data_IF_197391791219
#
_entry.id   IF_197391791219
#
_cell.length_a   1.000
_cell.length_b   1.000
_cell.length_c   1.000
_cell.angle_alpha   90.00
_cell.angle_beta   90.00
_cell.angle_gamma   90.00
#
_symmetry.space_group_name_H-M   'P 1'
#
loop_
_entity.id
_entity.type
_entity.pdbx_description
1 polymer ?
#
# COMPACT_ATOMS: atom_id res chain seq x y z
N UNK A 1 16.82 0.10 8.93
CA UNK A 1 15.86 0.03 7.36
C UNK A 1 14.81 -0.71 8.08
N UNK A 2 13.16 0.02 6.93
CA UNK A 2 12.56 -0.55 7.11
C UNK A 2 11.54 0.50 7.92
N UNK A 3 11.70 1.62 9.13
CA UNK A 3 11.07 2.15 9.72
C UNK A 3 9.48 2.76 9.25
N UNK A 4 10.03 3.12 7.67
CA UNK A 4 8.40 3.63 7.23
C UNK A 4 7.44 2.60 6.87
N UNK A 5 7.95 1.49 7.00
CA UNK A 5 7.44 0.03 6.64
C UNK A 5 6.66 -0.41 7.95
N UNK A 6 7.64 -0.30 8.57
CA UNK A 6 7.24 -0.84 10.07
C UNK A 6 6.44 -0.25 10.68
N UNK A 7 6.15 1.09 10.51
CA UNK A 7 5.11 2.37 11.03
C UNK A 7 4.08 2.44 10.43
N UNK A 8 3.92 1.63 9.14
CA UNK A 8 2.92 1.39 8.37
C UNK A 8 1.82 0.39 8.63
N UNK A 9 2.85 -1.17 8.85
CA UNK A 9 2.62 -2.10 9.47
C UNK A 9 1.54 -2.09 10.82
N UNK A 10 2.51 -1.47 11.44
CA UNK A 10 1.68 -1.39 13.11
C UNK A 10 0.61 -0.68 12.46
N UNK A 11 0.18 0.91 12.23
CA UNK A 11 -0.72 1.24 12.00
C UNK A 11 -2.18 0.67 11.39
N UNK A 12 -1.80 -0.45 10.28
CA UNK A 12 -2.34 -1.57 10.13
C UNK A 12 -3.23 -2.77 10.94
N UNK A 13 -2.10 -2.59 11.46
CA UNK A 13 -2.90 -3.88 12.45
C UNK A 13 -3.25 -3.34 13.82
N UNK A 14 -3.26 -2.20 13.70
CA UNK A 14 -4.08 -1.57 14.95
C UNK A 14 -5.10 -1.21 14.71
N UNK A 15 -5.69 -0.88 13.59
CA UNK A 15 -6.19 -0.23 12.41
C UNK A 15 -6.64 1.27 13.23
N UNK A 16 -5.58 1.93 13.30
CA UNK A 16 -5.28 3.10 13.69
C UNK A 16 -5.38 3.96 12.19
N UNK A 17 -6.36 4.54 11.84
CA UNK A 17 -6.23 5.43 10.63
C UNK A 17 -5.46 6.21 10.72
N UNK A 18 -5.43 7.47 11.55
CA UNK A 18 -4.78 8.72 12.39
C UNK A 18 -2.87 8.51 11.83
N UNK A 19 -2.45 7.10 12.53
CA UNK A 19 -1.26 6.71 12.37
C UNK A 19 -0.98 6.44 10.89
N UNK A 20 -1.69 5.87 10.51
CA UNK A 20 -1.70 5.15 8.87
C UNK A 20 -1.80 6.50 7.95
N UNK A 21 -2.37 7.55 8.40
CA UNK A 21 -2.71 8.96 7.19
C UNK A 21 -1.29 10.07 7.87
N UNK A 22 -0.75 9.16 8.52
CA UNK A 22 0.86 10.44 9.26
C UNK A 22 1.66 9.83 8.45
N UNK A 23 1.86 8.96 7.88
CA UNK A 23 2.41 8.56 6.70
C UNK A 23 2.51 8.70 5.40
N UNK A 24 1.89 9.47 5.16
CA UNK A 24 1.28 9.92 3.71
C UNK A 24 1.85 12.03 3.71
N UNK A 25 2.57 12.15 2.54
CA UNK A 25 2.76 13.60 2.25
C UNK A 25 1.07 14.15 2.09
N UNK A 26 0.45 15.29 2.20
CA UNK A 26 -0.10 15.81 1.36
C UNK A 26 -0.57 15.79 0.31
N UNK A 27 0.39 16.14 -0.81
CA UNK A 27 0.43 15.69 -2.24
C UNK A 27 0.50 14.43 -2.63
N UNK A 28 0.22 13.47 -1.92
CA UNK A 28 0.30 12.05 -2.00
C UNK A 28 -0.54 11.66 -3.47
N UNK A 29 -0.14 10.62 -4.23
CA UNK A 29 -0.73 10.10 -5.04
C UNK A 29 -0.28 8.90 -5.55
N UNK A 30 -1.45 8.14 -5.81
CA UNK A 30 -1.53 6.55 -5.65
C UNK A 30 -1.30 6.14 -7.48
N UNK A 31 -0.72 5.33 -7.72
CA UNK A 31 -1.05 5.22 -9.23
C UNK A 31 -1.34 3.75 -9.45
N UNK A 32 -2.10 3.64 -10.22
CA UNK A 32 -2.26 1.84 -11.07
C UNK A 32 -2.29 1.92 -12.40
N UNK A 33 -0.65 0.86 -12.14
CA UNK A 33 -0.24 0.40 -13.75
C UNK A 33 -1.09 0.08 -14.57
N UNK A 34 -1.90 -1.11 -14.04
CA UNK A 34 -2.71 -1.86 -14.60
C UNK A 34 -3.91 -1.23 -15.20
N UNK A 35 -4.38 0.06 -14.78
CA UNK A 35 -5.49 1.23 -15.19
C UNK A 35 -4.98 2.10 -15.30
N UNK A 36 -3.81 2.80 -15.01
CA UNK A 36 -3.43 3.84 -16.03
C UNK A 36 -4.50 4.97 -14.65
N UNK A 37 -5.15 4.61 -13.23
CA UNK A 37 -6.00 5.53 -12.60
C UNK A 37 -4.85 5.99 -11.49
N UNK A 38 -5.22 7.21 -11.16
CA UNK A 38 -4.30 7.46 -9.83
C UNK A 38 -5.92 8.23 -9.15
N UNK A 39 -5.04 8.06 -7.55
CA UNK A 39 -5.66 8.05 -6.25
C UNK A 39 -5.18 9.17 -5.67
N UNK A 40 -6.08 10.41 -5.29
CA UNK A 40 -5.05 11.09 -4.58
C UNK A 40 -4.87 11.49 -2.51
N UNK A 41 -4.43 11.67 -2.11
CA UNK A 41 -5.01 11.38 -0.58
C UNK A 41 -6.42 12.54 -0.63
N UNK A 42 -6.81 11.66 0.27
CA UNK A 42 -8.32 12.28 0.91
C UNK A 42 -9.78 11.41 0.06
N UNK A 43 -9.06 11.17 -1.20
CA UNK A 43 -10.48 10.40 -1.99
C UNK A 43 -10.75 9.19 -1.45
N UNK A 44 -10.60 8.36 -0.46
CA UNK A 44 -10.48 7.38 0.19
C UNK A 44 -11.55 8.04 1.55
N UNK A 45 -12.38 7.35 1.78
CA UNK A 45 -13.21 7.53 3.11
C UNK A 45 -12.68 6.56 4.73
N UNK A 46 -12.68 7.01 5.54
CA UNK A 46 -11.95 6.02 6.62
C UNK A 46 -12.76 4.56 6.63
N UNK A 47 -13.82 4.46 6.57
CA UNK A 47 -14.91 3.43 6.16
C UNK A 47 -14.40 2.96 4.86
N UNK A 48 -13.89 3.48 3.57
CA UNK A 48 -13.64 2.46 2.36
C UNK A 48 -12.40 1.80 2.63
N UNK A 49 -11.61 2.55 3.37
CA UNK A 49 -10.13 2.29 3.70
C UNK A 49 -10.13 0.72 4.60
N UNK A 50 -11.17 0.82 5.92
CA UNK A 50 -11.00 -0.16 6.77
C UNK A 50 -11.71 -1.41 6.13
N UNK A 51 -13.19 -1.62 5.17
CA UNK A 51 -13.26 -2.39 4.69
C UNK A 51 -12.76 -3.14 2.93
N UNK A 52 -11.47 -2.17 2.77
CA UNK A 52 -10.52 -2.70 1.86
C UNK A 52 -9.73 -3.49 2.71
N UNK A 53 -9.18 -3.10 4.08
CA UNK A 53 -8.25 -3.70 4.98
C UNK A 53 -9.36 -4.98 5.76
N UNK A 54 -10.43 -5.33 5.64
CA UNK A 54 -10.86 -6.00 6.09
C UNK A 54 -11.52 -7.45 4.62
N UNK A 55 -11.55 -7.08 4.02
CA UNK A 55 -11.71 -7.72 2.40
C UNK A 55 -10.85 -8.24 1.89
N UNK A 56 -9.80 -7.79 1.95
CA UNK A 56 -8.63 -8.15 1.37
C UNK A 56 -7.71 -9.01 2.01
N UNK A 57 -7.36 -10.00 1.14
CA UNK A 57 -6.06 -10.73 2.48
C UNK A 57 -4.74 -10.95 1.81
N UNK A 58 -4.30 -10.66 2.43
CA UNK A 58 -2.42 -9.74 2.07
C UNK A 58 -1.47 -10.99 3.13
N UNK A 59 -0.56 -11.78 1.99
CA UNK A 59 0.00 -13.01 2.26
C UNK A 59 1.43 -12.98 2.15
N UNK A 60 2.95 -12.55 2.90
CA UNK A 60 3.45 -12.83 2.75
C UNK A 60 4.04 -11.37 2.50
N UNK A 61 3.37 -10.43 3.17
CA UNK A 61 3.86 -8.55 3.16
C UNK A 61 5.31 -8.24 3.74
N UNK A 62 6.29 -8.02 2.52
CA UNK A 62 7.50 -7.64 3.47
C UNK A 62 7.97 -6.71 2.74
N UNK A 63 8.85 -5.85 3.03
CA UNK A 63 9.77 -4.99 2.71
C UNK A 63 10.92 -5.51 2.28
N UNK A 64 11.11 -5.03 0.64
CA UNK A 64 12.07 -5.63 -0.22
C UNK A 64 13.29 -4.27 0.06
N UNK A 65 13.00 -3.05 0.27
CA UNK A 65 14.19 -2.06 0.21
C UNK A 65 13.49 -1.02 0.87
N UNK A 66 14.57 -0.06 1.48
CA UNK A 66 13.82 1.12 2.42
C UNK A 66 15.08 1.74 1.98
N UNK A 67 14.79 3.33 2.06
CA UNK A 67 15.98 3.99 2.31
C UNK A 67 15.14 5.74 2.84
N UNK A 68 15.89 6.58 2.40
CA UNK A 68 15.53 8.07 3.14
C UNK A 68 14.36 8.15 2.00
N UNK A 69 14.40 7.99 0.74
CA UNK A 69 14.08 8.54 -0.39
C UNK A 69 12.96 7.02 -1.33
N UNK A 70 13.42 5.80 -0.83
CA UNK A 70 12.14 5.16 -1.78
C UNK A 70 11.80 3.79 -0.33
N UNK A 71 10.94 3.40 -0.87
CA UNK A 71 10.58 2.19 -0.34
C UNK A 71 9.65 1.51 -1.04
N UNK A 72 9.65 0.10 -1.34
CA UNK A 72 9.79 -0.92 -2.13
C UNK A 72 9.36 -2.07 -1.34
N UNK A 73 8.25 -2.75 -1.51
CA UNK A 73 7.28 -3.57 -0.96
C UNK A 73 6.38 -4.80 -1.73
N UNK A 74 6.58 -5.81 -1.12
CA UNK A 74 5.65 -7.08 -2.13
C UNK A 74 4.63 -7.89 -1.51
N UNK A 75 3.65 -8.07 -1.69
CA UNK A 75 3.12 -9.12 -1.18
C UNK A 75 1.94 -9.45 -2.19
N UNK A 76 1.78 -11.12 -1.70
CA UNK A 76 0.36 -11.68 -2.79
C UNK A 76 -0.76 -10.88 -1.87
N UNK A 77 -2.02 -10.82 -2.51
CA UNK A 77 -3.11 -10.05 -2.39
C UNK A 77 -4.00 -11.28 -2.92
N UNK A 78 -4.92 -11.56 -2.20
CA UNK A 78 -6.37 -12.35 -2.14
C UNK A 78 -7.39 -11.67 -2.51
N UNK A 79 -8.20 -11.83 -3.56
CA UNK A 79 -9.57 -11.09 -3.40
C UNK A 79 -10.78 -11.94 -3.25
N UNK A 80 -12.19 -11.66 -3.12
CA UNK A 80 -12.93 -11.64 -2.65
C UNK A 80 -14.01 -13.24 -3.49
N UNK A 81 -12.96 -12.92 -5.43
CA UNK A 81 -13.57 -13.90 -5.92
C UNK A 81 -12.69 -14.86 -6.57
N UNK A 82 -11.55 -14.90 -5.65
CA UNK A 82 -10.79 -16.29 -5.22
C UNK A 82 -9.73 -16.28 -6.14
N UNK A 83 -9.27 -15.22 -6.79
CA UNK A 83 -8.10 -14.62 -7.70
C UNK A 83 -7.30 -14.38 -6.34
N UNK A 84 -5.74 -14.47 -7.00
CA UNK A 84 -4.79 -13.49 -6.64
C UNK A 84 -3.57 -13.01 -7.03
N UNK A 85 -3.25 -11.84 -6.67
CA UNK A 85 -1.68 -11.11 -7.81
C UNK A 85 -0.61 -10.81 -6.42
N UNK A 86 0.21 -11.41 -7.37
CA UNK A 86 1.84 -10.48 -7.00
C UNK A 86 1.84 -9.23 -6.97
N UNK A 87 1.48 -8.38 -5.83
CA UNK A 87 1.65 -6.90 -6.14
C UNK A 87 2.83 -6.39 -5.19
N UNK A 88 3.98 -5.11 -6.25
CA UNK A 88 4.51 -4.84 -6.08
C UNK A 88 4.56 -3.07 -5.84
N UNK A 89 4.71 -2.64 -4.96
CA UNK A 89 4.60 -1.22 -4.45
C UNK A 89 5.86 -0.46 -4.34
N UNK A 90 6.16 0.70 -5.14
CA UNK A 90 6.95 1.52 -5.32
C UNK A 90 6.65 2.79 -4.41
N UNK A 91 7.37 3.59 -3.24
CA UNK A 91 6.71 4.63 -2.56
C UNK A 91 8.29 5.29 -2.14
N UNK A 92 7.55 6.92 -3.44
CA UNK A 92 8.60 7.62 -3.63
C UNK A 92 8.50 8.61 -2.27
N UNK A 93 9.73 9.09 -1.53
CA UNK A 93 9.53 9.52 -0.52
C UNK A 93 9.95 11.37 -0.74
N UNK A 94 8.97 11.93 0.10
CA UNK A 94 9.36 13.69 0.64
C UNK A 94 9.07 13.78 1.39
N UNK A 95 10.17 14.85 2.53
CA UNK A 95 9.83 15.27 3.45
C UNK A 95 9.70 14.00 4.48
N UNK A 96 10.44 13.04 4.52
CA UNK A 96 10.65 11.97 5.14
C UNK A 96 8.56 11.25 4.86
N UNK A 97 7.91 11.47 4.16
CA UNK A 97 6.57 11.35 4.09
C UNK A 97 6.45 10.18 2.61
N UNK A 98 5.41 9.36 2.66
CA UNK A 98 5.48 9.06 1.53
C UNK A 98 4.59 9.80 0.34
N UNK A 99 5.07 10.32 -0.65
CA UNK A 99 4.35 11.17 -1.72
C UNK A 99 3.84 10.59 -3.08
N UNK A 100 4.74 9.77 -3.50
CA UNK A 100 3.82 9.34 -4.93
C UNK A 100 4.35 7.48 -4.78
N UNK A 101 3.13 6.63 -4.84
CA UNK A 101 3.03 5.14 -4.71
C UNK A 101 2.73 4.87 -6.29
N UNK A 102 3.43 4.20 -6.50
CA UNK A 102 3.28 3.62 -8.28
C UNK A 102 2.79 1.83 -7.99
N UNK A 103 2.21 0.76 -8.16
CA UNK A 103 2.09 -0.69 -8.38
C UNK A 103 1.90 -0.96 -9.85
N UNK A 104 2.66 -2.09 -8.78
CA UNK A 104 2.29 -3.15 -10.62
C UNK A 104 2.25 -4.01 -9.56
N UNK A 105 1.14 -5.37 -10.40
CA UNK A 105 0.54 -6.43 -10.26
C UNK A 105 0.62 -7.70 -11.05
N UNK A 106 0.84 -8.96 -10.83
CA UNK A 106 0.69 -9.99 -12.47
C UNK A 106 -0.40 -10.91 -11.20
N UNK A 107 -1.54 -11.02 -11.86
CA UNK A 107 -2.18 -12.38 -11.76
C UNK A 107 -1.31 -13.64 -11.46
N UNK A 108 -1.85 -14.57 -10.30
CA UNK A 108 -1.42 -15.63 -9.99
C UNK A 108 -1.90 -16.65 -10.51
N UNK A 109 -1.40 -17.71 -10.95
CA UNK A 109 -1.83 -19.13 -11.14
C UNK A 109 -3.06 -19.63 -10.60
N UNK A 110 -4.70 -19.47 -10.82
CA UNK A 110 -5.46 -20.72 -10.10
C UNK A 110 -4.68 -21.97 -9.99
N UNK A 111 -4.99 -22.61 -8.86
CA UNK A 111 -4.75 -23.87 -8.89
C UNK A 111 -6.12 -25.13 -8.44
#
# INVERSE_FOLDING_TARGET
MGKMYDKMSAAKADRDLSAFDSCYHDDWEFKFHSSGRIVRRGENTDEQTLERWDTFKVENDRCLYENEDILVTHSIVHFPNGTADAVMMVHMKKDGLLWRTETGSTPMPKE
#
